data_IF_287199578742
#
_entry.id   IF_287199578742
#
_cell.length_a   1.000
_cell.length_b   1.000
_cell.length_c   1.000
_cell.angle_alpha   90.00
_cell.angle_beta   90.00
_cell.angle_gamma   90.00
#
_symmetry.space_group_name_H-M   'P 1'
#
loop_
_entity.id
_entity.type
_entity.pdbx_description
1 polymer ?
#
# COMPACT_ATOMS: atom_id res chain seq x y z
N UNK A 1 9.89 -112.70 -20.13
CA UNK A 1 10.46 -111.46 -21.48
C UNK A 1 10.65 -109.76 -21.11
N UNK A 2 11.34 -109.91 -20.76
CA UNK A 2 11.94 -108.01 -20.15
C UNK A 2 11.10 -107.84 -19.05
N UNK A 3 12.02 -107.41 -18.22
CA UNK A 3 12.46 -106.40 -17.41
C UNK A 3 11.71 -104.51 -17.61
N UNK A 4 12.40 -103.66 -16.46
CA UNK A 4 13.28 -103.43 -15.17
C UNK A 4 12.56 -102.89 -14.35
N UNK A 5 12.50 -102.33 -13.00
CA UNK A 5 13.95 -101.74 -12.18
C UNK A 5 13.66 -100.80 -12.55
N UNK A 6 13.28 -99.64 -11.60
CA UNK A 6 13.46 -99.57 -10.21
C UNK A 6 13.00 -98.20 -9.44
N UNK A 7 12.87 -98.53 -8.38
CA UNK A 7 12.92 -97.64 -6.81
C UNK A 7 12.97 -96.43 -6.11
N UNK A 8 12.54 -96.26 -5.17
CA UNK A 8 12.99 -95.32 -3.86
C UNK A 8 11.26 -93.87 -3.41
N UNK A 9 10.50 -94.37 -2.67
CA UNK A 9 10.63 -93.65 -1.33
C UNK A 9 10.65 -92.19 -1.02
N UNK A 10 10.35 -91.11 -0.13
CA UNK A 10 9.04 -91.60 1.37
C UNK A 10 8.70 -90.27 1.51
N UNK A 11 7.93 -90.48 2.91
CA UNK A 11 7.27 -89.04 3.65
C UNK A 11 6.14 -88.87 3.01
N UNK A 12 4.97 -88.44 3.92
CA UNK A 12 4.61 -88.43 5.12
C UNK A 12 3.02 -87.94 5.43
N UNK A 13 2.32 -88.84 6.12
CA UNK A 13 1.72 -88.52 7.24
C UNK A 13 0.20 -87.25 6.61
N UNK A 14 -0.55 -87.44 7.68
CA UNK A 14 -1.90 -86.99 7.52
C UNK A 14 -2.36 -85.87 8.18
N UNK A 15 -3.81 -85.04 7.63
CA UNK A 15 -4.54 -84.12 8.97
C UNK A 15 -5.82 -84.40 8.33
N UNK A 16 -6.36 -84.68 9.63
CA UNK A 16 -7.72 -84.88 10.01
C UNK A 16 -8.63 -83.52 10.82
N UNK A 17 -9.72 -83.34 10.24
CA UNK A 17 -10.50 -82.62 10.69
C UNK A 17 -10.60 -81.86 11.92
N UNK A 18 -11.41 -80.58 11.95
CA UNK A 18 -12.04 -80.22 13.08
C UNK A 18 -13.05 -78.29 12.92
N UNK A 19 -14.25 -78.86 13.10
CA UNK A 19 -15.30 -77.95 13.96
C UNK A 19 -15.62 -76.44 12.90
N UNK A 20 -16.33 -76.45 12.63
CA UNK A 20 -17.28 -74.97 12.07
C UNK A 20 -17.48 -74.19 14.04
N UNK A 21 -17.15 -73.18 13.99
CA UNK A 21 -17.38 -72.08 14.58
C UNK A 21 -18.23 -70.77 13.86
N UNK A 22 -19.04 -70.25 13.89
CA UNK A 22 -20.06 -69.30 13.54
C UNK A 22 -19.60 -68.01 14.55
N UNK A 23 -18.56 -67.15 14.27
CA UNK A 23 -17.76 -66.37 14.69
C UNK A 23 -18.86 -64.68 14.73
N UNK A 24 -19.71 -64.67 15.58
CA UNK A 24 -20.36 -63.50 15.72
C UNK A 24 -19.27 -62.03 15.70
N UNK A 25 -19.16 -61.39 14.26
CA UNK A 25 -17.98 -60.22 14.50
C UNK A 25 -19.02 -59.26 14.93
N UNK A 26 -18.44 -58.48 16.13
CA UNK A 26 -18.97 -57.05 16.70
C UNK A 26 -18.89 -56.36 14.85
N UNK A 27 -19.65 -55.82 14.52
CA UNK A 27 -19.36 -54.75 14.00
C UNK A 27 -18.55 -53.42 15.16
N UNK A 28 -17.70 -53.07 14.89
CA UNK A 28 -17.18 -51.54 15.78
C UNK A 28 -17.90 -50.64 15.37
N UNK A 29 -19.29 -49.92 16.31
CA UNK A 29 -19.39 -48.71 15.76
C UNK A 29 -18.33 -47.60 16.22
N UNK A 30 -17.74 -47.39 16.01
CA UNK A 30 -16.76 -46.13 16.52
C UNK A 30 -17.61 -45.21 16.49
N UNK A 31 -18.34 -45.34 18.03
CA UNK A 31 -18.51 -44.16 18.82
C UNK A 31 -17.61 -43.06 19.09
N UNK A 32 -17.85 -41.50 18.36
CA UNK A 32 -17.13 -40.63 18.46
C UNK A 32 -17.17 -40.24 20.13
N UNK A 33 -16.25 -40.41 20.49
CA UNK A 33 -16.27 -39.48 22.38
C UNK A 33 -15.52 -38.56 22.14
N UNK A 34 -16.42 -37.20 21.49
CA UNK A 34 -16.03 -35.85 21.73
C UNK A 34 -16.08 -35.91 23.34
N UNK A 35 -14.27 -36.29 23.68
CA UNK A 35 -13.85 -35.80 24.89
C UNK A 35 -13.21 -34.41 24.42
N UNK A 36 -13.95 -33.36 25.95
CA UNK A 36 -13.34 -32.22 26.42
C UNK A 36 -12.28 -32.10 26.53
N UNK A 37 -10.87 -32.08 26.16
CA UNK A 37 -9.58 -31.71 26.01
C UNK A 37 -9.47 -30.52 25.36
N UNK A 38 -8.66 -29.52 25.81
CA UNK A 38 -8.45 -28.63 25.06
C UNK A 38 -7.21 -28.37 23.70
N UNK A 39 -7.39 -27.86 22.99
CA UNK A 39 -6.82 -28.43 21.51
C UNK A 39 -5.22 -28.46 21.73
N UNK A 40 -4.42 -28.96 21.14
CA UNK A 40 -2.91 -28.50 21.39
C UNK A 40 -2.29 -27.36 20.27
N UNK A 41 -1.87 -26.76 21.06
CA UNK A 41 -1.30 -25.44 19.87
C UNK A 41 -0.02 -25.77 19.10
N UNK A 42 0.55 -26.55 19.61
CA UNK A 42 1.89 -27.24 18.85
C UNK A 42 1.98 -28.87 19.12
N UNK A 43 2.26 -29.71 18.07
CA UNK A 43 2.08 -31.31 18.35
C UNK A 43 3.62 -31.75 17.22
N UNK A 44 4.39 -32.96 17.86
CA UNK A 44 4.94 -33.31 16.78
C UNK A 44 4.51 -33.65 15.32
N UNK A 45 3.09 -33.54 14.62
CA UNK A 45 2.68 -34.41 13.29
C UNK A 45 1.57 -33.20 13.61
N UNK A 46 2.19 -31.79 12.72
CA UNK A 46 0.72 -30.95 12.46
C UNK A 46 -0.11 -30.91 11.86
N UNK A 47 -1.38 -30.74 11.73
CA UNK A 47 -2.28 -31.15 11.07
C UNK A 47 -1.99 -30.66 9.67
N UNK A 48 -2.70 -31.65 8.47
CA UNK A 48 -1.95 -31.10 6.88
C UNK A 48 -2.92 -31.25 5.85
N UNK A 49 -3.37 -30.20 5.32
CA UNK A 49 -3.91 -30.09 4.47
C UNK A 49 -4.22 -31.33 3.25
N UNK A 50 -5.18 -31.79 2.95
CA UNK A 50 -4.85 -32.79 1.53
C UNK A 50 -4.77 -32.27 0.69
N UNK A 51 -3.03 -33.07 0.32
CA UNK A 51 -2.35 -32.49 -1.19
C UNK A 51 -1.32 -31.45 -0.36
N UNK A 52 -0.85 -31.55 1.04
CA UNK A 52 0.16 -30.70 1.69
C UNK A 52 -0.29 -28.91 1.73
N UNK A 53 0.45 -28.23 1.72
CA UNK A 53 0.56 -26.52 1.63
C UNK A 53 -0.19 -26.50 0.19
N UNK A 54 0.79 -26.89 -1.09
CA UNK A 54 0.16 -26.94 -2.41
C UNK A 54 -1.07 -26.75 -2.78
N UNK A 55 -1.68 -27.87 -1.99
CA UNK A 55 -3.23 -28.03 -2.41
C UNK A 55 -4.26 -26.95 -1.23
N UNK A 56 -3.53 -26.87 -0.31
CA UNK A 56 -4.66 -25.65 0.01
C UNK A 56 -4.02 -24.53 -0.39
N UNK A 57 -2.84 -24.03 -1.03
CA UNK A 57 -3.07 -22.85 -1.51
C UNK A 57 -3.78 -22.34 -2.84
N UNK A 58 -3.63 -23.81 -3.66
CA UNK A 58 -4.80 -24.12 -4.90
C UNK A 58 -6.13 -24.35 -4.38
N UNK A 59 -6.46 -25.23 -3.05
CA UNK A 59 -7.70 -24.69 -2.98
C UNK A 59 -8.50 -23.44 -2.62
N UNK A 60 -7.39 -22.34 -1.89
CA UNK A 60 -7.78 -20.88 -1.40
C UNK A 60 -7.84 -19.81 -2.54
N UNK A 61 -7.06 -20.43 -3.52
CA UNK A 61 -6.88 -19.70 -5.02
C UNK A 61 -7.79 -20.04 -5.81
N UNK A 62 -8.61 -20.81 -5.75
CA UNK A 62 -10.03 -21.16 -6.62
C UNK A 62 -10.97 -20.87 -5.65
N UNK A 63 -11.25 -20.77 -4.58
CA UNK A 63 -12.03 -20.58 -3.95
C UNK A 63 -12.39 -19.29 -3.27
N UNK A 64 -11.22 -18.71 -2.98
CA UNK A 64 -11.48 -16.93 -2.23
C UNK A 64 -12.16 -16.32 -3.61
N UNK A 65 -13.64 -15.57 -2.78
CA UNK A 65 -14.00 -14.28 -3.85
C UNK A 65 -13.52 -12.91 -3.13
N UNK A 66 -12.95 -11.91 -3.91
CA UNK A 66 -12.76 -11.09 -3.71
C UNK A 66 -13.99 -10.27 -3.20
N UNK A 67 -14.51 -9.84 -2.31
CA UNK A 67 -16.22 -9.08 -1.92
C UNK A 67 -16.01 -7.92 -2.45
N UNK A 68 -17.05 -7.49 -3.22
CA UNK A 68 -17.44 -6.45 -3.81
C UNK A 68 -16.88 -5.16 -3.23
N UNK A 69 -17.34 -4.85 -1.88
CA UNK A 69 -16.91 -3.56 -0.78
C UNK A 69 -15.55 -3.84 -0.57
N UNK A 70 -15.10 -4.66 0.04
CA UNK A 70 -13.55 -4.89 0.18
C UNK A 70 -12.65 -4.31 -1.47
N UNK A 71 -13.24 -4.83 -2.95
CA UNK A 71 -12.77 -4.24 -3.93
C UNK A 71 -12.81 -2.64 -4.04
N UNK A 72 -14.23 -2.48 -4.35
CA UNK A 72 -14.55 -0.96 -4.59
C UNK A 72 -13.91 0.26 -3.59
N UNK A 73 -13.46 -0.21 -2.36
CA UNK A 73 -13.32 0.31 -1.25
C UNK A 73 -11.57 0.28 -1.05
N UNK A 74 -10.55 -0.03 -2.18
CA UNK A 74 -9.33 -0.65 -2.07
C UNK A 74 -8.73 -1.28 -0.66
N UNK A 75 -9.44 -2.41 -0.33
CA UNK A 75 -9.42 -2.61 1.09
C UNK A 75 -7.94 -4.22 0.56
N UNK A 76 -7.40 -4.14 1.25
CA UNK A 76 -6.07 -5.32 0.88
C UNK A 76 -5.58 -5.62 2.38
N UNK A 77 -4.95 -6.60 2.21
CA UNK A 77 -4.18 -7.56 3.36
C UNK A 77 -3.83 -9.06 3.91
N UNK A 78 -3.85 -8.74 4.99
CA UNK A 78 -4.30 -10.55 5.66
C UNK A 78 -4.92 -10.49 6.66
N UNK A 79 -6.25 -11.13 6.53
CA UNK A 79 -6.95 -11.34 7.28
C UNK A 79 -6.45 -12.85 8.15
N UNK A 80 -6.13 -12.77 9.18
CA UNK A 80 -6.03 -14.16 10.23
C UNK A 80 -7.05 -14.81 10.39
N UNK A 81 -7.38 -16.20 10.58
CA UNK A 81 -8.30 -16.62 11.11
C UNK A 81 -7.81 -18.05 12.15
N UNK A 82 -8.20 -18.52 13.34
CA UNK A 82 -7.81 -19.83 13.84
C UNK A 82 -9.21 -20.65 14.09
N UNK A 83 -8.68 -21.87 13.86
CA UNK A 83 -9.85 -23.17 13.92
C UNK A 83 -9.10 -24.00 14.45
N UNK A 84 -10.06 -25.15 14.59
CA UNK A 84 -9.00 -26.10 15.84
C UNK A 84 -9.69 -27.68 14.83
N UNK A 85 -8.69 -28.11 14.13
CA UNK A 85 -8.45 -29.20 13.92
C UNK A 85 -8.76 -30.35 14.24
N UNK A 86 -10.07 -31.14 14.39
CA UNK A 86 -10.53 -32.72 15.01
C UNK A 86 -9.69 -33.30 14.87
N UNK A 87 -9.87 -34.94 15.97
CA UNK A 87 -9.35 -36.41 15.47
C UNK A 87 -9.52 -36.26 14.29
N UNK A 88 -11.06 -36.29 13.59
CA UNK A 88 -11.70 -36.78 12.43
C UNK A 88 -11.19 -36.25 11.43
N UNK A 89 -10.29 -35.03 11.35
CA UNK A 89 -10.16 -34.00 10.45
C UNK A 89 -11.23 -32.95 10.08
N UNK A 90 -12.29 -32.80 10.89
CA UNK A 90 -13.38 -31.85 10.61
C UNK A 90 -12.80 -30.53 11.40
N UNK A 91 -13.40 -29.33 10.69
CA UNK A 91 -12.61 -28.04 11.84
C UNK A 91 -13.96 -27.60 12.14
N UNK A 92 -13.55 -26.80 13.53
CA UNK A 92 -15.03 -26.15 14.41
C UNK A 92 -13.97 -25.21 15.17
N UNK A 93 -14.52 -24.24 15.86
CA UNK A 93 -13.91 -22.88 16.63
C UNK A 93 -13.47 -21.61 15.46
N UNK A 94 -13.95 -21.54 14.48
CA UNK A 94 -13.44 -20.84 13.38
C UNK A 94 -13.79 -19.57 14.25
N UNK A 95 -12.56 -18.80 14.05
CA UNK A 95 -12.18 -16.97 14.97
C UNK A 95 -11.85 -16.39 14.10
N UNK A 96 -11.94 -15.43 13.95
CA UNK A 96 -11.11 -14.25 13.33
C UNK A 96 -10.31 -13.30 14.30
N UNK A 97 -8.61 -13.92 14.01
CA UNK A 97 -7.47 -13.10 14.88
C UNK A 97 -7.60 -11.62 14.69
N UNK A 98 -7.65 -11.58 13.39
CA UNK A 98 -7.08 -10.10 12.36
C UNK A 98 -8.16 -10.39 11.52
N UNK A 99 -8.60 -9.11 11.50
CA UNK A 99 -9.76 -8.20 10.39
C UNK A 99 -9.50 -7.52 9.94
N UNK A 100 -9.85 -7.52 8.33
CA UNK A 100 -10.06 -6.42 7.65
C UNK A 100 -11.08 -5.83 7.71
N UNK A 101 -12.07 -6.39 7.73
CA UNK A 101 -13.55 -6.09 7.67
C UNK A 101 -14.09 -5.42 6.43
N UNK A 102 -14.92 -5.09 5.41
CA UNK A 102 -15.98 -5.11 4.38
C UNK A 102 -15.69 -6.55 3.88
N UNK A 103 -16.11 -7.39 3.81
CA UNK A 103 -16.75 -8.71 4.30
C UNK A 103 -15.18 -9.47 3.77
N UNK A 104 -14.57 -9.29 3.64
CA UNK A 104 -12.96 -9.91 3.67
C UNK A 104 -13.16 -11.29 5.15
N UNK A 105 -13.88 -10.88 6.28
CA UNK A 105 -13.94 -11.74 7.45
C UNK A 105 -14.60 -13.03 7.30
N UNK A 106 -15.34 -12.64 7.01
CA UNK A 106 -17.06 -13.48 6.16
C UNK A 106 -16.65 -14.63 5.19
N UNK A 107 -15.71 -13.59 3.93
CA UNK A 107 -15.35 -14.48 3.07
C UNK A 107 -14.50 -15.70 3.60
N UNK A 108 -13.00 -15.04 4.26
CA UNK A 108 -12.22 -16.23 5.13
C UNK A 108 -13.28 -17.49 6.22
N UNK A 109 -14.14 -16.78 6.45
CA UNK A 109 -14.24 -17.50 7.81
C UNK A 109 -15.40 -18.70 6.52
N UNK A 110 -15.92 -18.20 5.64
CA UNK A 110 -16.62 -19.08 4.53
C UNK A 110 -15.81 -20.18 3.95
N UNK A 111 -14.67 -19.62 3.63
CA UNK A 111 -13.70 -20.62 2.58
C UNK A 111 -12.88 -21.49 3.58
N UNK A 112 -12.78 -21.34 5.13
CA UNK A 112 -12.40 -21.80 6.39
C UNK A 112 -13.06 -22.84 6.24
N UNK A 113 -14.21 -22.48 6.02
CA UNK A 113 -15.50 -23.63 6.92
C UNK A 113 -15.74 -24.76 5.55
N UNK A 114 -15.74 -24.24 4.14
CA UNK A 114 -15.33 -25.70 2.80
C UNK A 114 -14.33 -26.12 2.53
N UNK A 115 -13.12 -25.84 4.10
CA UNK A 115 -11.88 -26.85 4.06
C UNK A 115 -12.30 -28.06 4.34
N UNK A 116 -13.52 -28.08 4.97
CA UNK A 116 -14.26 -29.03 6.04
C UNK A 116 -13.91 -30.33 6.03
N UNK A 117 -13.32 -31.42 6.59
CA UNK A 117 -12.89 -32.84 5.83
C UNK A 117 -11.96 -33.09 5.10
N UNK A 118 -11.25 -31.80 4.72
CA UNK A 118 -10.27 -31.67 3.79
C UNK A 118 -8.80 -32.00 5.11
N UNK A 119 -8.62 -32.00 5.71
CA UNK A 119 -7.75 -32.09 6.89
C UNK A 119 -7.03 -33.16 7.20
N UNK A 120 -6.11 -34.05 7.54
CA UNK A 120 -5.31 -34.94 8.32
C UNK A 120 -5.41 -34.53 9.57
N UNK A 121 -5.68 -34.95 10.79
CA UNK A 121 -5.56 -34.80 12.30
C UNK A 121 -3.95 -34.64 12.55
N UNK A 122 -3.67 -33.80 13.49
CA UNK A 122 -2.70 -33.33 14.07
C UNK A 122 -2.62 -35.21 15.17
N UNK A 123 -0.81 -35.53 15.48
CA UNK A 123 -0.09 -36.70 16.35
C UNK A 123 0.56 -36.05 17.37
N UNK A 124 -0.04 -36.56 18.49
CA UNK A 124 0.97 -36.03 19.54
C UNK A 124 1.88 -37.68 20.31
N UNK A 125 2.78 -38.12 19.99
CA UNK A 125 3.00 -39.55 20.95
C UNK A 125 2.44 -40.22 20.51
N UNK A 126 1.71 -40.27 19.14
CA UNK A 126 1.86 -41.37 17.74
C UNK A 126 -0.15 -41.53 18.42
N UNK A 127 -0.79 -41.00 19.33
CA UNK A 127 -2.21 -40.39 18.95
C UNK A 127 -2.84 -39.62 18.35
N UNK A 128 -3.73 -39.68 18.06
CA UNK A 128 -4.51 -38.43 17.29
C UNK A 128 -5.12 -37.24 18.05
N UNK A 129 -4.85 -36.49 18.05
CA UNK A 129 -5.30 -35.09 18.82
C UNK A 129 -5.78 -34.04 18.29
N UNK A 130 -6.77 -33.06 19.21
CA UNK A 130 -7.63 -31.78 18.30
C UNK A 130 -6.27 -31.01 18.39
N UNK A 131 -5.66 -29.83 17.43
CA UNK A 131 -4.96 -29.13 17.50
C UNK A 131 -5.60 -27.59 16.72
N UNK A 132 -5.17 -26.37 17.43
CA UNK A 132 -5.34 -25.48 16.92
C UNK A 132 -4.53 -24.99 15.62
N UNK A 133 -5.31 -24.49 14.68
CA UNK A 133 -4.55 -24.21 13.48
C UNK A 133 -4.45 -22.53 13.27
N UNK A 134 -3.85 -21.96 13.03
CA UNK A 134 -3.86 -20.53 12.39
C UNK A 134 -3.96 -20.38 10.80
N UNK A 135 -4.26 -20.40 9.92
CA UNK A 135 -4.78 -19.71 8.89
C UNK A 135 -4.94 -18.67 7.81
N UNK A 136 -3.00 -17.63 8.18
CA UNK A 136 -3.06 -16.65 7.30
C UNK A 136 -3.70 -16.84 5.32
N UNK A 137 -4.67 -15.62 5.54
CA UNK A 137 -6.03 -15.31 4.06
C UNK A 137 -5.27 -13.66 3.36
N UNK A 138 -4.68 -13.87 2.33
CA UNK A 138 -4.58 -12.53 1.89
C UNK A 138 -4.75 -12.07 1.03
N UNK A 139 -5.74 -11.10 1.21
CA UNK A 139 -6.38 -10.16 0.18
C UNK A 139 -5.92 -8.93 -0.89
N UNK A 140 -5.50 -9.21 -2.30
CA UNK A 140 -4.17 -8.74 -2.55
C UNK A 140 -5.11 -7.93 -3.83
N UNK A 141 -5.33 -6.74 -4.56
CA UNK A 141 -6.00 -5.92 -5.47
C UNK A 141 -4.95 -6.24 -6.66
N UNK A 142 -4.92 -6.20 -7.90
CA UNK A 142 -4.21 -6.45 -8.99
C UNK A 142 -3.89 -4.37 -9.46
N UNK A 143 -3.15 -3.96 -10.06
CA UNK A 143 -2.48 -2.83 -10.84
C UNK A 143 -4.36 -2.13 -11.45
N UNK A 144 -5.13 -2.79 -12.02
CA UNK A 144 -5.84 -2.09 -12.65
C UNK A 144 -7.34 -2.28 -11.61
N UNK A 145 -7.17 -3.00 -10.21
CA UNK A 145 -8.03 -2.72 -9.41
C UNK A 145 -7.80 -1.77 -8.40
N UNK A 146 -6.38 -1.42 -8.69
CA UNK A 146 -6.32 0.01 -7.86
C UNK A 146 -6.73 1.13 -8.21
N UNK A 147 -6.27 1.40 -9.44
CA UNK A 147 -6.95 2.30 -10.50
C UNK A 147 -8.44 2.45 -10.70
N UNK A 148 -8.97 1.14 -10.59
CA UNK A 148 -10.62 1.36 -10.51
C UNK A 148 -11.36 1.53 -9.46
N UNK A 149 -10.48 1.06 -8.34
CA UNK A 149 -10.53 2.18 -7.27
C UNK A 149 -10.07 3.42 -6.39
N UNK A 150 -9.30 3.75 -7.35
CA UNK A 150 -8.55 5.18 -7.56
C UNK A 150 -9.97 6.14 -7.54
N UNK A 151 -10.87 6.09 -7.50
CA UNK A 151 -11.99 6.97 -7.79
C UNK A 151 -11.49 8.31 -7.07
N UNK A 152 -11.12 9.17 -8.43
CA UNK A 152 -10.21 10.62 -8.58
C UNK A 152 -11.22 11.16 -7.49
N UNK A 153 -11.29 11.59 -6.41
CA UNK A 153 -12.06 12.36 -5.42
C UNK A 153 -11.46 13.92 -5.61
N UNK A 154 -12.26 14.54 -6.00
CA UNK A 154 -12.18 16.27 -6.42
C UNK A 154 -11.62 16.81 -4.53
N UNK A 155 -12.23 16.39 -3.82
CA UNK A 155 -11.92 17.26 -2.45
C UNK A 155 -11.38 15.65 -1.32
N UNK A 156 -9.79 15.64 -1.25
CA UNK A 156 -9.20 14.81 -0.03
C UNK A 156 -10.25 14.67 1.77
N UNK A 157 -9.49 13.41 1.97
CA UNK A 157 -10.10 13.21 3.24
C UNK A 157 -9.29 14.39 4.15
N UNK A 158 -10.61 15.43 4.96
CA UNK A 158 -10.19 16.00 5.65
C UNK A 158 -10.46 15.81 6.88
N UNK A 159 -8.85 15.55 7.82
CA UNK A 159 -9.30 15.81 9.42
C UNK A 159 -9.93 16.05 10.02
N UNK A 160 -10.92 16.51 11.32
CA UNK A 160 -11.89 16.77 11.24
C UNK A 160 -10.94 17.83 12.65
N UNK A 161 -10.72 19.02 12.31
CA UNK A 161 -10.08 20.03 13.12
C UNK A 161 -8.98 20.63 12.42
N UNK A 162 -7.81 21.10 13.05
CA UNK A 162 -6.07 21.49 12.28
C UNK A 162 -5.48 20.66 12.44
N UNK A 163 -4.46 20.78 12.13
CA UNK A 163 -3.50 20.16 12.25
C UNK A 163 -2.94 19.31 13.33
N UNK A 164 -3.09 20.82 14.21
CA UNK A 164 -2.92 20.68 15.57
C UNK A 164 -3.96 19.59 16.34
N UNK A 165 -5.22 19.26 16.12
CA UNK A 165 -5.96 18.72 16.60
C UNK A 165 -5.77 16.65 15.95
N UNK A 166 -5.00 16.77 15.14
CA UNK A 166 -4.52 15.82 14.51
C UNK A 166 -3.41 15.29 15.25
N UNK A 167 -2.27 16.17 15.25
CA UNK A 167 -1.14 15.91 15.69
C UNK A 167 -1.75 15.83 17.44
N UNK A 168 -2.44 15.97 18.13
CA UNK A 168 -2.98 15.75 20.09
C UNK A 168 -3.40 14.37 19.60
N UNK A 169 -4.23 14.27 18.65
CA UNK A 169 -4.98 12.61 18.35
C UNK A 169 -3.79 11.40 18.28
N UNK A 170 -2.79 11.75 17.31
CA UNK A 170 -1.97 10.74 17.67
C UNK A 170 -1.01 10.58 17.94
N UNK A 171 -0.40 12.11 19.35
CA UNK A 171 0.82 11.84 20.11
C UNK A 171 0.66 10.76 21.17
N UNK A 172 -1.09 10.32 21.37
CA UNK A 172 -0.74 9.41 22.88
C UNK A 172 -0.55 7.62 22.00
N UNK A 173 -0.19 8.36 20.93
CA UNK A 173 0.27 6.55 20.28
C UNK A 173 1.67 6.45 19.69
N UNK A 174 2.36 7.79 19.31
CA UNK A 174 3.88 8.24 19.28
C UNK A 174 4.90 7.60 19.87
N UNK A 175 5.12 7.00 20.27
CA UNK A 175 6.42 6.67 20.95
C UNK A 175 7.68 6.73 20.27
N UNK A 176 9.03 7.55 20.45
CA UNK A 176 9.91 7.14 19.62
C UNK A 176 10.96 6.14 20.82
N UNK A 177 11.65 5.15 20.28
CA UNK A 177 11.76 4.15 21.21
C UNK A 177 13.15 4.66 21.92
N UNK A 178 13.39 3.79 22.81
CA UNK A 178 15.07 4.46 23.60
C UNK A 178 16.12 4.69 23.36
N UNK A 179 15.77 3.18 22.09
CA UNK A 179 17.57 3.09 21.59
C UNK A 179 17.29 4.16 20.41
N UNK A 180 16.77 4.54 19.51
CA UNK A 180 16.34 5.61 18.42
C UNK A 180 16.57 6.70 19.55
N UNK A 181 16.39 7.26 20.54
CA UNK A 181 16.83 8.22 20.86
C UNK A 181 18.35 8.12 21.51
N UNK A 182 19.09 7.69 22.18
CA UNK A 182 20.31 7.10 22.61
C UNK A 182 21.09 7.25 21.57
N UNK A 183 20.62 6.86 20.02
CA UNK A 183 21.27 6.65 18.90
C UNK A 183 21.16 8.14 18.01
N UNK A 184 20.35 8.96 18.41
CA UNK A 184 20.08 10.52 17.79
C UNK A 184 19.48 10.54 16.64
N UNK A 185 18.94 9.13 16.58
CA UNK A 185 17.99 9.13 15.41
C UNK A 185 16.37 9.68 15.35
N UNK A 186 16.47 10.38 14.08
CA UNK A 186 14.81 10.63 13.28
C UNK A 186 14.90 9.99 12.50
N UNK A 187 13.61 9.82 12.56
CA UNK A 187 12.84 8.70 11.04
C UNK A 187 11.65 9.58 10.85
N UNK A 188 11.50 9.00 9.36
CA UNK A 188 10.29 9.53 8.57
C UNK A 188 9.43 8.19 8.20
N UNK A 189 8.88 7.88 8.56
CA UNK A 189 7.63 6.55 8.58
C UNK A 189 7.01 7.31 7.98
N UNK A 190 5.85 6.60 6.04
CA UNK A 190 5.37 6.99 5.45
C UNK A 190 4.25 5.64 5.42
N UNK A 191 3.06 6.15 6.22
CA UNK A 191 1.82 4.96 6.49
C UNK A 191 0.91 5.59 5.38
N UNK A 192 0.86 4.26 4.94
CA UNK A 192 -0.39 4.19 3.75
C UNK A 192 -1.85 3.75 4.46
N UNK A 193 -3.00 4.53 4.45
CA UNK A 193 -4.00 4.05 4.89
C UNK A 193 -5.55 4.36 4.25
N UNK A 194 -6.58 3.65 4.34
CA UNK A 194 -7.93 4.11 3.63
C UNK A 194 -9.13 4.69 4.58
N UNK A 195 -9.22 5.69 4.60
CA UNK A 195 -10.88 6.60 5.26
C UNK A 195 -11.64 6.22 4.38
N UNK A 196 -12.66 6.08 4.95
CA UNK A 196 -13.94 5.10 4.81
C UNK A 196 -15.18 6.39 4.12
N UNK A 197 -16.18 5.99 3.68
CA UNK A 197 -17.70 7.40 3.84
C UNK A 197 -17.77 8.08 5.44
N UNK A 198 -17.65 7.11 6.50
CA UNK A 198 -17.95 7.59 7.24
C UNK A 198 -16.62 7.80 8.48
N UNK A 199 -15.90 8.22 7.43
CA UNK A 199 -14.16 8.74 8.12
C UNK A 199 -13.25 7.50 8.81
N UNK A 200 -13.90 6.54 9.03
CA UNK A 200 -13.14 4.94 9.71
C UNK A 200 -11.77 5.19 8.63
N UNK A 201 -11.23 4.69 9.56
CA UNK A 201 -9.19 4.30 9.08
C UNK A 201 -9.62 2.65 9.05
N UNK A 202 -9.01 2.33 7.87
CA UNK A 202 -9.08 0.48 7.58
C UNK A 202 -7.53 0.64 7.05
N UNK A 203 -6.77 -0.36 6.36
CA UNK A 203 -5.78 -0.64 5.98
C UNK A 203 -4.69 -0.03 5.64
N UNK A 204 -4.53 -0.17 7.31
CA UNK A 204 -3.09 1.08 7.70
C UNK A 204 -2.03 -0.39 7.50
N UNK A 205 -1.23 0.32 6.99
CA UNK A 205 0.10 -0.45 6.21
C UNK A 205 1.51 1.29 5.55
N UNK A 206 2.42 0.51 5.99
CA UNK A 206 4.11 0.96 5.69
C UNK A 206 4.10 1.24 3.59
N UNK A 207 4.33 2.24 3.58
CA UNK A 207 4.69 2.60 2.26
C UNK A 207 6.52 2.39 1.89
N UNK A 208 7.17 3.27 3.60
CA UNK A 208 8.45 3.57 3.97
C UNK A 208 8.89 4.17 4.79
N UNK A 209 9.77 3.33 5.09
CA UNK A 209 10.63 4.90 6.03
C UNK A 209 12.19 5.30 5.88
N UNK A 210 12.24 6.17 5.92
CA UNK A 210 13.48 6.86 5.60
C UNK A 210 14.14 7.43 7.29
N UNK A 211 15.23 6.96 7.20
CA UNK A 211 16.37 7.70 8.44
C UNK A 211 17.10 8.59 8.14
N UNK A 212 17.32 9.29 9.21
CA UNK A 212 18.49 10.39 9.57
C UNK A 212 19.09 10.52 10.62
N UNK A 213 20.35 10.38 10.89
CA UNK A 213 21.28 10.51 11.65
C UNK A 213 21.39 12.05 12.54
N UNK A 214 21.11 12.82 13.10
CA UNK A 214 21.59 13.86 13.42
C UNK A 214 23.00 14.18 13.36
N UNK A 215 23.62 14.79 13.01
CA UNK A 215 24.80 15.20 13.15
C UNK A 215 25.68 16.20 13.04
N UNK A 216 25.26 16.46 14.72
CA UNK A 216 25.55 18.07 15.03
C UNK A 216 25.10 19.23 14.43
N UNK A 217 25.66 20.80 14.66
CA UNK A 217 25.46 21.71 14.06
C UNK A 217 25.48 21.82 12.66
N UNK A 218 24.71 22.11 11.78
CA UNK A 218 25.16 23.06 10.30
C UNK A 218 25.27 21.98 9.33
N UNK A 219 24.97 20.36 9.89
CA UNK A 219 25.16 19.88 8.85
C UNK A 219 23.75 19.41 7.84
N UNK A 220 24.05 20.14 6.34
CA UNK A 220 23.16 19.59 5.32
C UNK A 220 23.00 17.70 5.42
N UNK A 221 21.75 17.64 5.75
CA UNK A 221 21.56 15.90 5.33
C UNK A 221 20.18 15.60 4.99
N UNK A 222 20.51 15.18 4.18
CA UNK A 222 18.95 14.22 3.06
C UNK A 222 18.47 12.72 3.96
N UNK A 223 16.98 13.33 4.21
CA UNK A 223 16.48 11.65 4.83
C UNK A 223 17.01 10.31 3.36
N UNK A 224 17.78 9.80 4.13
CA UNK A 224 18.04 8.35 3.09
C UNK A 224 17.11 7.49 3.72
N UNK A 225 17.04 6.20 2.55
CA UNK A 225 16.56 5.34 2.57
C UNK A 225 17.20 4.23 3.98
N UNK A 226 16.06 3.42 4.90
CA UNK A 226 16.57 2.83 5.89
C UNK A 226 17.49 1.47 5.61
N UNK A 227 16.98 1.03 4.21
CA UNK A 227 18.11 0.06 3.80
C UNK A 227 19.42 0.02 3.79
N UNK A 228 19.76 1.51 3.40
CA UNK A 228 21.08 1.69 3.39
C UNK A 228 21.83 2.80 4.96
N UNK A 229 20.74 2.56 5.71
CA UNK A 229 21.75 2.51 6.99
C UNK A 229 21.94 1.11 7.56
N UNK A 230 23.20 0.94 7.86
CA UNK A 230 23.72 -0.65 8.77
C UNK A 230 23.46 -0.59 10.01
N UNK A 231 21.90 -0.35 10.42
CA UNK A 231 21.55 -0.49 11.56
C UNK A 231 21.51 -1.71 12.20
N UNK A 232 22.59 -1.94 13.31
CA UNK A 232 22.50 -2.87 13.90
C UNK A 232 21.37 -3.87 14.29
N UNK A 233 20.32 -3.17 14.51
CA UNK A 233 18.76 -3.61 15.12
C UNK A 233 17.92 -3.20 14.74
N UNK A 234 17.07 -4.41 13.42
CA UNK A 234 16.18 -3.80 12.87
C UNK A 234 15.03 -3.09 13.72
N UNK A 235 14.73 -4.31 14.74
CA UNK A 235 13.77 -4.03 15.85
C UNK A 235 13.85 -2.39 15.98
N UNK A 236 14.53 -1.08 15.88
CA UNK A 236 13.81 -0.08 15.93
C UNK A 236 13.12 0.30 15.01
N UNK A 237 13.55 -0.02 13.91
CA UNK A 237 12.53 0.27 12.54
C UNK A 237 11.00 -0.37 12.59
N UNK A 238 11.06 -2.04 12.52
CA UNK A 238 9.62 -2.17 13.94
C UNK A 238 8.73 -1.75 14.68
N UNK A 239 9.14 -1.04 15.48
CA UNK A 239 8.94 -0.70 16.85
C UNK A 239 8.53 0.73 16.48
N UNK A 240 9.13 1.72 15.24
CA UNK A 240 8.88 2.92 14.81
C UNK A 240 7.90 3.04 13.78
N UNK A 241 7.83 2.20 12.82
CA UNK A 241 6.76 1.65 11.89
C UNK A 241 5.56 1.22 12.83
N UNK A 242 5.57 0.53 13.81
CA UNK A 242 4.10 -0.20 14.64
C UNK A 242 3.91 1.29 15.24
N UNK A 243 4.72 2.14 15.92
CA UNK A 243 3.87 3.15 16.53
C UNK A 243 3.19 4.12 15.90
N UNK A 244 3.72 4.28 14.27
CA UNK A 244 3.22 5.39 13.24
C UNK A 244 2.00 4.55 13.07
N UNK A 245 1.90 3.55 12.89
CA UNK A 245 0.70 2.95 12.25
C UNK A 245 -0.41 2.69 13.49
N UNK A 246 0.16 2.46 14.91
CA UNK A 246 -1.10 3.05 15.90
C UNK A 246 -1.49 3.96 16.15
N UNK A 247 -0.87 4.96 15.65
CA UNK A 247 -1.20 6.49 15.57
C UNK A 247 -2.44 6.90 14.73
N UNK A 248 -1.68 5.96 13.63
CA UNK A 248 -2.70 6.58 12.32
C UNK A 248 -4.08 5.62 12.85
N UNK A 249 -3.81 4.67 13.05
CA UNK A 249 -5.63 3.75 13.76
C UNK A 249 -5.96 4.45 14.86
N UNK A 250 -5.74 5.15 15.30
CA UNK A 250 -6.34 5.96 16.79
C UNK A 250 -7.09 7.40 16.23
N UNK A 251 -6.16 7.78 14.36
CA UNK A 251 -7.29 8.65 13.92
C UNK A 251 -8.50 8.41 13.29
N UNK A 252 -9.34 6.84 13.84
CA UNK A 252 -9.99 6.08 12.69
C UNK A 252 -11.68 7.23 13.46
N UNK A 253 -12.63 7.81 12.65
CA UNK A 253 -13.86 8.16 12.92
C UNK A 253 -13.66 9.86 12.68
N UNK A 254 -12.33 10.20 12.95
CA UNK A 254 -12.14 11.37 13.42
C UNK A 254 -11.99 11.99 11.65
N UNK A 255 -12.12 11.30 10.46
CA UNK A 255 -11.99 11.93 9.04
C UNK A 255 -13.60 12.67 8.58
N UNK A 256 -13.30 13.53 7.64
CA UNK A 256 -14.62 13.80 7.00
C UNK A 256 -14.11 12.92 5.99
N UNK A 257 -14.80 12.53 5.00
CA UNK A 257 -14.78 11.66 4.13
C UNK A 257 -14.06 12.24 2.80
N UNK A 258 -13.38 11.83 1.23
CA UNK A 258 -13.30 12.32 0.59
C UNK A 258 -14.61 13.29 -0.06
N UNK A 259 -14.73 13.55 -1.12
CA UNK A 259 -15.71 13.97 -1.96
C UNK A 259 -15.38 13.88 -3.51
N UNK A 260 -16.21 13.40 -4.08
CA UNK A 260 -16.41 13.10 -5.73
C UNK A 260 -17.84 13.84 -6.17
N UNK A 261 -17.47 14.68 -7.21
CA UNK A 261 -18.41 15.60 -7.55
C UNK A 261 -19.37 15.79 -6.28
N UNK A 262 -19.10 16.06 -5.31
CA UNK A 262 -19.98 16.46 -4.12
C UNK A 262 -20.65 15.47 -3.51
N UNK A 263 -20.08 14.17 -3.45
CA UNK A 263 -20.78 12.87 -2.89
C UNK A 263 -19.75 12.41 -1.71
N UNK A 264 -20.06 12.13 -0.87
CA UNK A 264 -18.52 11.03 0.23
C UNK A 264 -18.72 9.72 -0.77
N UNK A 265 -17.20 9.92 -0.90
CA UNK A 265 -16.23 8.70 -1.20
C UNK A 265 -15.07 8.44 -0.47
N UNK A 266 -15.03 6.92 0.10
CA UNK A 266 -13.53 6.76 0.32
C UNK A 266 -12.42 7.01 -0.47
N UNK A 267 -11.20 6.90 0.27
CA UNK A 267 -10.10 7.17 -0.31
C UNK A 267 -8.66 6.83 0.36
N UNK A 268 -7.39 6.55 -0.45
CA UNK A 268 -6.49 6.20 0.18
C UNK A 268 -5.71 7.35 1.07
N UNK A 269 -5.08 7.58 1.86
CA UNK A 269 -4.32 8.32 2.19
C UNK A 269 -3.00 8.44 2.67
N UNK A 270 -1.99 9.06 2.08
CA UNK A 270 -0.63 8.94 2.60
C UNK A 270 -0.30 10.21 3.49
N UNK A 271 0.08 9.50 5.12
CA UNK A 271 0.83 10.41 5.87
C UNK A 271 1.89 9.93 6.24
N UNK A 272 2.83 11.01 6.00
CA UNK A 272 4.40 10.76 6.56
C UNK A 272 4.27 11.54 8.18
N UNK A 273 4.61 10.37 8.92
CA UNK A 273 4.92 10.06 10.45
C UNK A 273 6.22 10.58 11.03
N UNK A 274 6.45 11.80 11.37
CA UNK A 274 7.70 12.42 11.70
C UNK A 274 8.34 12.07 13.50
N UNK A 275 9.61 11.05 13.30
CA UNK A 275 9.86 10.85 14.71
C UNK A 275 11.09 11.76 14.96
N UNK A 276 11.34 12.87 15.90
CA UNK A 276 12.57 13.48 15.93
C UNK A 276 12.75 13.20 17.50
N UNK A 277 14.03 13.12 17.69
CA UNK A 277 15.17 13.16 18.48
C UNK A 277 16.14 14.40 19.43
N UNK A 278 15.01 15.55 19.93
CA UNK A 278 16.26 16.40 20.15
C UNK A 278 16.92 16.48 21.54
N UNK A 279 18.17 16.89 21.59
CA UNK A 279 18.83 17.66 23.09
C UNK A 279 18.10 18.75 23.97
N UNK A 280 16.87 19.34 23.06
CA UNK A 280 16.10 20.35 23.73
C UNK A 280 14.61 19.70 23.98
N UNK A 281 14.83 18.95 24.57
CA UNK A 281 13.64 18.50 25.71
C UNK A 281 12.13 19.16 25.13
N UNK A 282 11.68 18.94 24.22
CA UNK A 282 10.33 19.19 23.81
C UNK A 282 10.13 19.00 22.07
N UNK A 283 10.20 17.12 22.41
CA UNK A 283 10.03 16.28 21.24
C UNK A 283 8.53 16.98 20.46
N UNK A 284 8.60 17.98 19.43
CA UNK A 284 7.10 18.07 18.29
C UNK A 284 7.26 17.25 17.55
N UNK A 285 6.19 15.99 17.40
CA UNK A 285 6.46 15.55 16.30
C UNK A 285 5.96 15.82 15.07
N UNK A 286 6.19 16.42 14.73
CA UNK A 286 6.02 17.17 13.26
C UNK A 286 5.42 16.12 12.62
N UNK A 287 3.37 16.46 11.99
CA UNK A 287 3.65 15.46 11.04
C UNK A 287 3.52 16.13 9.60
N UNK A 288 3.72 15.50 8.72
CA UNK A 288 3.68 16.03 7.19
C UNK A 288 2.22 16.17 6.81
N UNK A 289 1.49 17.05 6.22
CA UNK A 289 0.54 17.23 5.44
C UNK A 289 -0.39 15.64 4.64
N UNK A 290 -0.61 14.94 5.22
CA UNK A 290 -1.76 13.54 4.57
C UNK A 290 -1.89 14.01 2.91
N UNK A 291 -1.07 13.28 2.25
CA UNK A 291 -1.25 13.15 0.49
C UNK A 291 -1.87 12.59 -0.20
N UNK A 292 -2.78 12.18 -0.84
CA UNK A 292 -3.14 11.27 -1.89
C UNK A 292 -2.64 10.26 -2.56
N UNK A 293 -2.33 9.58 -2.41
CA UNK A 293 -1.57 8.07 -2.41
C UNK A 293 -1.16 8.43 -4.55
N UNK A 294 0.12 7.91 -4.91
CA UNK A 294 0.18 7.87 -6.19
C UNK A 294 -0.43 7.43 -7.43
N UNK A 295 -1.87 7.05 -6.98
CA UNK A 295 -2.89 6.27 -7.40
C UNK A 295 -4.07 7.53 -7.90
N UNK A 296 -4.22 8.29 -6.72
CA UNK A 296 -5.27 8.74 -6.24
C UNK A 296 -5.24 10.89 -6.15
N UNK A 297 -3.94 11.06 -6.70
CA UNK A 297 -3.79 12.59 -6.84
C UNK A 297 -4.59 12.66 -8.15
N UNK A 298 -5.28 14.57 -8.28
CA UNK A 298 -5.68 14.65 -9.21
C UNK A 298 -4.55 15.26 -10.40
N UNK A 299 -3.76 15.37 -9.69
CA UNK A 299 -2.09 16.22 -10.72
C UNK A 299 -1.07 15.56 -9.44
N UNK A 300 0.39 15.46 -10.57
CA UNK A 300 1.52 15.29 -9.52
C UNK A 300 2.49 16.38 -9.94
N UNK A 301 3.57 16.99 -8.94
CA UNK A 301 4.58 17.43 -9.18
C UNK A 301 5.28 17.02 -10.26
N UNK A 302 6.48 17.28 -11.01
CA UNK A 302 7.22 16.54 -12.48
C UNK A 302 8.30 15.89 -11.16
N UNK A 303 8.24 16.29 -9.82
CA UNK A 303 10.10 15.78 -9.19
C UNK A 303 9.04 14.27 -8.52
N UNK A 304 7.58 14.02 -8.93
CA UNK A 304 6.88 12.88 -8.24
C UNK A 304 6.52 11.58 -9.05
N UNK A 305 6.54 11.95 -10.71
CA UNK A 305 6.48 10.97 -11.57
C UNK A 305 7.92 10.60 -12.15
N UNK A 306 7.89 9.17 -12.81
CA UNK A 306 8.60 8.59 -13.23
C UNK A 306 9.10 9.21 -14.53
N UNK A 307 8.27 9.64 -15.62
CA UNK A 307 8.68 9.91 -16.61
C UNK A 307 7.58 11.77 -17.20
N UNK A 308 8.43 12.39 -16.94
CA UNK A 308 8.23 13.93 -16.80
C UNK A 308 6.67 14.15 -18.54
N UNK A 309 6.63 15.31 -18.43
CA UNK A 309 5.77 15.83 -19.55
C UNK A 309 6.56 17.07 -20.55
N UNK A 310 6.59 16.30 -21.93
CA UNK A 310 7.43 16.76 -22.96
C UNK A 310 6.57 17.77 -24.10
N UNK A 311 7.06 18.04 -24.48
CA UNK A 311 6.29 18.41 -25.43
C UNK A 311 6.78 18.03 -27.18
N UNK A 312 6.32 17.71 -27.71
CA UNK A 312 6.63 16.87 -29.09
C UNK A 312 7.63 17.42 -30.23
N UNK A 313 7.47 18.75 -29.97
CA UNK A 313 8.21 19.54 -30.81
C UNK A 313 9.47 20.18 -29.70
N UNK A 314 9.79 19.64 -29.08
CA UNK A 314 10.97 20.18 -28.33
C UNK A 314 10.91 20.78 -26.73
N UNK A 315 11.85 21.61 -26.04
CA UNK A 315 11.48 22.08 -25.30
C UNK A 315 10.43 23.48 -25.17
N UNK A 316 10.03 23.17 -24.17
CA UNK A 316 8.40 24.22 -23.75
C UNK A 316 8.87 25.68 -23.79
N UNK A 317 10.84 25.78 -23.30
CA UNK A 317 11.56 27.00 -22.93
C UNK A 317 12.04 27.60 -24.51
N UNK A 318 11.89 26.90 -25.22
CA UNK A 318 11.88 26.99 -27.01
C UNK A 318 10.91 27.10 -27.83
N UNK A 319 9.83 26.63 -27.45
CA UNK A 319 8.68 27.12 -27.97
C UNK A 319 8.37 28.52 -27.62
N UNK A 320 8.38 28.81 -26.44
CA UNK A 320 7.64 29.75 -25.50
C UNK A 320 8.31 30.95 -26.34
N UNK A 321 10.14 30.83 -26.36
CA UNK A 321 11.12 32.10 -27.18
C UNK A 321 10.83 32.13 -28.22
N UNK A 322 10.69 31.11 -29.32
CA UNK A 322 10.00 31.57 -30.60
C UNK A 322 8.18 32.05 -30.83
N UNK A 323 7.32 32.04 -29.87
CA UNK A 323 6.10 32.19 -30.25
C UNK A 323 5.79 33.50 -28.88
N UNK A 324 6.64 33.77 -27.97
CA UNK A 324 5.86 35.18 -27.37
C UNK A 324 6.45 36.30 -27.80
N UNK A 325 5.52 37.10 -27.80
CA UNK A 325 6.19 38.48 -28.25
C UNK A 325 5.81 39.90 -27.48
N UNK A 326 6.11 40.61 -27.15
CA UNK A 326 6.14 41.59 -25.96
C UNK A 326 4.81 42.23 -26.59
N UNK A 327 3.55 42.23 -25.61
CA UNK A 327 2.77 42.78 -26.08
C UNK A 327 2.35 44.61 -26.18
N UNK A 328 2.06 45.53 -27.56
CA UNK A 328 2.17 46.95 -27.57
C UNK A 328 2.13 47.40 -26.42
N UNK A 329 0.95 47.43 -26.11
CA UNK A 329 0.47 47.87 -24.36
C UNK A 329 0.66 47.53 -23.45
N UNK A 330 1.40 46.60 -23.36
CA UNK A 330 2.07 46.18 -22.21
C UNK A 330 3.31 46.63 -21.80
N UNK A 331 3.27 47.25 -20.23
CA UNK A 331 4.69 48.09 -19.40
C UNK A 331 5.58 46.91 -18.69
N UNK A 332 4.47 45.69 -18.33
CA UNK A 332 5.43 44.71 -17.04
C UNK A 332 6.84 44.36 -17.59
N UNK A 333 7.63 44.47 -16.03
CA UNK A 333 9.17 44.17 -15.92
C UNK A 333 9.03 43.44 -15.05
N UNK A 334 9.87 41.95 -14.73
CA UNK A 334 9.39 41.43 -13.89
C UNK A 334 9.70 40.16 -14.17
N UNK A 335 9.81 39.10 -13.24
CA UNK A 335 9.80 37.63 -13.73
C UNK A 335 8.42 37.32 -13.21
N UNK A 336 7.80 36.07 -14.14
CA UNK A 336 6.41 36.01 -13.99
C UNK A 336 6.93 34.13 -13.77
N UNK A 337 6.15 33.65 -12.55
CA UNK A 337 6.43 32.49 -12.23
C UNK A 337 5.16 31.65 -12.76
N UNK A 338 5.29 31.11 -13.74
CA UNK A 338 3.96 30.59 -14.34
C UNK A 338 3.44 29.10 -14.16
N UNK A 339 2.96 28.41 -13.00
CA UNK A 339 2.52 27.37 -13.06
C UNK A 339 1.61 26.58 -14.01
N UNK A 340 1.94 25.90 -14.72
CA UNK A 340 0.61 24.93 -15.52
C UNK A 340 0.72 23.70 -15.36
N UNK A 341 -0.41 22.79 -15.88
CA UNK A 341 -0.42 21.62 -15.97
C UNK A 341 -0.67 20.59 -17.18
N UNK A 342 0.14 19.71 -17.42
CA UNK A 342 -0.19 19.24 -18.85
C UNK A 342 -0.86 17.82 -17.96
N UNK A 343 -2.17 17.74 -18.36
CA UNK A 343 -3.35 16.64 -18.48
C UNK A 343 -2.24 15.23 -19.19
N UNK A 344 -3.83 14.27 -18.89
CA UNK A 344 -3.73 13.28 -19.08
C UNK A 344 -3.71 12.41 -20.98
N UNK A 345 -4.43 13.35 -21.38
CA UNK A 345 -4.66 13.45 -22.61
C UNK A 345 -3.78 14.51 -23.75
N UNK A 346 -2.73 15.20 -22.80
CA UNK A 346 -1.69 16.19 -23.13
C UNK A 346 -2.05 17.50 -23.81
N UNK A 347 -3.54 18.07 -23.13
CA UNK A 347 -3.82 19.03 -23.05
C UNK A 347 -3.34 19.85 -22.10
N UNK A 348 -2.96 21.37 -21.82
CA UNK A 348 -2.35 22.02 -21.09
C UNK A 348 -3.63 23.36 -20.41
N UNK A 349 -3.63 23.14 -18.84
CA UNK A 349 -4.06 24.08 -18.24
C UNK A 349 -3.10 25.31 -17.75
N UNK A 350 -3.47 26.30 -17.77
CA UNK A 350 -2.50 27.60 -17.25
C UNK A 350 -3.48 28.22 -15.75
N UNK A 351 -2.58 28.53 -14.93
CA UNK A 351 -3.13 29.56 -13.76
C UNK A 351 -2.55 30.93 -14.13
N UNK A 352 -2.68 31.58 -15.04
CA UNK A 352 -2.09 32.74 -15.10
C UNK A 352 -2.66 33.89 -14.14
N UNK A 353 -1.51 34.56 -13.32
CA UNK A 353 -1.95 36.26 -12.74
C UNK A 353 -2.84 36.98 -13.62
N UNK A 354 -4.41 37.79 -12.94
CA UNK A 354 -4.68 38.42 -13.44
C UNK A 354 -3.69 40.08 -13.44
N UNK A 355 -3.09 40.16 -12.48
CA UNK A 355 -3.06 40.98 -12.03
C UNK A 355 -1.39 41.54 -12.92
N UNK A 356 -0.94 40.90 -13.96
CA UNK A 356 -0.33 41.10 -14.85
C UNK A 356 -0.41 42.03 -16.03
N UNK A 357 -1.74 42.62 -15.80
CA UNK A 357 -2.47 42.69 -17.31
C UNK A 357 -3.08 42.26 -18.55
N UNK A 358 -3.73 42.53 -19.03
CA UNK A 358 -5.20 41.80 -19.86
C UNK A 358 -4.09 41.28 -20.93
N UNK A 359 -3.63 42.08 -21.59
CA UNK A 359 -2.53 41.95 -22.81
C UNK A 359 -1.16 40.66 -22.87
N UNK A 360 -0.98 40.66 -21.39
CA UNK A 360 0.14 39.59 -21.36
C UNK A 360 -0.95 38.48 -20.94
N UNK A 361 -1.80 38.32 -20.21
CA UNK A 361 -2.55 37.31 -19.66
C UNK A 361 -3.17 36.78 -21.24
N UNK A 362 -3.84 37.94 -22.08
CA UNK A 362 -4.31 36.60 -23.56
C UNK A 362 -2.97 36.33 -23.97
N UNK A 363 -1.94 37.03 -23.91
CA UNK A 363 -0.67 36.27 -24.64
C UNK A 363 -0.47 34.86 -24.21
N UNK A 364 -0.25 34.71 -23.25
CA UNK A 364 0.37 33.66 -22.27
C UNK A 364 -0.34 32.71 -22.30
N UNK A 365 -1.85 32.93 -22.08
CA UNK A 365 -3.27 31.77 -22.46
C UNK A 365 -3.34 31.54 -23.63
N UNK A 366 -2.74 32.26 -24.72
CA UNK A 366 -3.07 31.95 -26.28
C UNK A 366 -1.85 31.01 -26.54
N UNK A 367 -0.88 31.69 -25.96
CA UNK A 367 0.40 30.49 -26.19
C UNK A 367 0.76 29.43 -25.61
N UNK A 368 0.04 28.86 -24.53
CA UNK A 368 0.22 27.78 -23.51
C UNK A 368 -1.42 26.77 -24.40
N UNK A 369 -2.64 27.34 -24.46
CA UNK A 369 -3.77 26.51 -25.18
C UNK A 369 -3.10 26.42 -26.74
N UNK A 370 -2.54 27.07 -27.88
CA UNK A 370 -1.55 26.75 -28.84
C UNK A 370 -1.04 24.94 -29.02
N UNK A 371 -0.55 24.53 -27.52
CA UNK A 371 0.02 23.86 -27.50
C UNK A 371 -0.55 22.20 -26.86
N UNK A 372 -2.34 22.56 -26.79
CA UNK A 372 -2.89 21.49 -26.30
C UNK A 372 -2.65 20.37 -27.19
N UNK A 373 -2.81 19.20 -27.18
CA UNK A 373 -2.41 18.07 -27.57
C UNK A 373 -1.23 17.91 -28.27
N UNK A 374 -0.58 18.49 -28.34
CA UNK A 374 0.72 18.42 -28.63
C UNK A 374 2.20 17.59 -27.63
N UNK A 375 1.56 17.56 -26.23
CA UNK A 375 2.37 17.10 -25.21
C UNK A 375 2.11 15.45 -25.29
N UNK A 376 3.08 14.51 -24.81
CA UNK A 376 3.24 13.36 -23.97
C UNK A 376 3.43 13.71 -22.88
N UNK A 377 1.93 13.45 -22.03
CA UNK A 377 2.36 13.48 -20.96
C UNK A 377 3.18 12.39 -19.74
N UNK A 378 2.59 13.44 -18.83
CA UNK A 378 3.58 12.70 -17.96
C UNK A 378 3.39 11.29 -17.33
N UNK A 379 3.93 10.05 -16.91
CA UNK A 379 3.69 8.63 -16.01
C UNK A 379 4.25 8.47 -15.03
N UNK A 380 3.31 7.85 -14.03
CA UNK A 380 3.70 7.08 -12.98
C UNK A 380 3.09 5.66 -13.53
N UNK A 381 4.58 4.96 -13.08
CA UNK A 381 3.73 3.17 -13.35
C UNK A 381 3.30 2.79 -15.01
N UNK A 382 3.88 4.14 -16.00
CA UNK A 382 3.47 3.63 -17.14
C UNK A 382 2.40 3.86 -17.48
N UNK A 383 1.74 4.48 -16.61
CA UNK A 383 0.06 5.23 -16.67
C UNK A 383 0.08 6.54 -17.07
N UNK A 384 -0.50 7.06 -17.95
CA UNK A 384 -0.78 8.57 -18.17
C UNK A 384 -0.85 9.37 -16.94
N UNK A 385 -0.31 10.75 -16.13
CA UNK A 385 -1.06 11.13 -14.89
C UNK A 385 -1.02 12.35 -15.48
N UNK A 386 -1.73 13.31 -14.95
CA UNK A 386 -1.88 15.50 -15.34
C UNK A 386 -0.49 15.64 -14.15
N UNK A 387 0.03 16.31 -14.57
CA UNK A 387 1.60 16.73 -13.92
C UNK A 387 1.80 18.29 -14.17
N UNK A 388 1.85 18.99 -12.58
CA UNK A 388 2.22 20.28 -12.65
C UNK A 388 3.41 20.52 -12.90
N UNK A 389 3.79 21.58 -13.10
CA UNK A 389 4.97 22.24 -13.98
C UNK A 389 5.15 23.86 -13.54
N UNK A 390 6.11 24.41 -13.36
CA UNK A 390 6.67 25.80 -13.45
C UNK A 390 7.62 26.32 -14.21
N UNK A 391 7.39 27.35 -15.18
CA UNK A 391 8.25 28.10 -16.11
C UNK A 391 7.96 29.41 -15.55
N UNK A 392 9.69 30.28 -15.18
CA UNK A 392 9.91 31.40 -14.71
C UNK A 392 10.10 32.31 -16.42
N UNK A 393 9.01 32.77 -16.26
CA UNK A 393 9.28 34.12 -18.26
C UNK A 393 9.32 35.28 -17.51
N UNK A 394 11.12 36.27 -18.19
CA UNK A 394 11.24 37.63 -17.46
C UNK A 394 10.79 38.35 -18.80
N UNK A 395 10.56 39.24 -18.17
CA UNK A 395 9.52 40.52 -19.21
C UNK A 395 10.47 41.55 -18.91
N UNK A 396 11.39 42.17 -19.81
CA UNK A 396 12.69 43.38 -19.94
C UNK A 396 12.32 44.15 -21.30
N UNK A 397 12.09 45.26 -20.90
CA UNK A 397 11.91 46.58 -21.93
C UNK A 397 13.34 47.25 -22.17
N UNK A 398 14.06 47.00 -23.36
CA UNK A 398 15.00 47.88 -23.51
C UNK A 398 15.24 49.18 -23.69
N UNK A 399 16.48 49.46 -22.42
CA UNK A 399 16.32 50.85 -22.11
C UNK A 399 15.42 51.10 -21.40
N UNK A 400 14.74 50.89 -19.99
CA UNK A 400 14.29 50.91 -19.14
C UNK A 400 15.14 51.36 -18.17
N UNK A 401 14.79 52.07 -16.99
CA UNK A 401 15.57 52.45 -15.97
C UNK A 401 15.74 51.09 -14.99
N UNK A 402 14.77 50.15 -15.37
CA UNK A 402 14.75 48.81 -14.24
C UNK A 402 15.42 47.47 -14.89
N UNK A 403 16.82 47.80 -15.10
CA UNK A 403 17.49 46.82 -15.45
C UNK A 403 17.49 45.13 -14.40
N UNK A 404 17.19 44.04 -14.99
CA UNK A 404 17.20 43.01 -14.11
C UNK A 404 18.38 42.77 -13.43
N UNK A 405 18.43 42.62 -12.50
CA UNK A 405 19.54 41.88 -11.72
C UNK A 405 19.92 40.51 -12.53
N UNK A 406 21.63 40.38 -12.09
CA UNK A 406 21.92 38.69 -12.47
C UNK A 406 21.58 37.57 -12.21
N UNK A 407 20.68 37.77 -10.89
CA UNK A 407 20.07 37.10 -10.25
C UNK A 407 18.85 36.30 -10.86
N UNK A 408 18.25 37.33 -11.34
CA UNK A 408 17.25 37.62 -12.09
C UNK A 408 17.21 36.54 -13.78
N UNK A 409 18.26 37.02 -14.43
CA UNK A 409 19.08 36.59 -15.98
C UNK A 409 19.08 35.35 -15.40
N UNK A 410 19.50 34.78 -14.20
CA UNK A 410 20.03 33.55 -14.14
C UNK A 410 19.12 32.38 -13.56
N UNK A 411 17.74 32.64 -12.63
CA UNK A 411 16.70 32.06 -12.65
C UNK A 411 15.66 31.90 -14.11
N UNK A 412 15.31 32.81 -14.94
CA UNK A 412 14.74 32.52 -15.92
C UNK A 412 15.03 31.81 -16.78
N UNK A 413 13.96 30.95 -17.03
CA UNK A 413 13.58 30.46 -18.08
C UNK A 413 13.27 30.71 -19.71
N UNK A 414 12.77 31.67 -19.57
CA UNK A 414 12.70 32.03 -20.96
C UNK A 414 12.71 34.15 -20.57
N UNK A 415 13.63 34.50 -21.86
CA UNK A 415 13.40 36.02 -21.72
C UNK A 415 12.59 36.32 -23.16
N UNK A 416 12.11 37.64 -22.37
CA UNK A 416 11.43 38.33 -23.75
C UNK A 416 11.78 39.64 -23.35
N UNK A 417 12.11 40.40 -25.06
CA UNK A 417 12.45 41.67 -24.75
C UNK A 417 11.38 42.67 -25.60
N UNK A 418 11.35 43.42 -25.00
CA UNK A 418 10.62 45.05 -25.55
C UNK A 418 11.96 46.12 -26.45
N UNK A 419 12.02 45.87 -27.44
CA UNK A 419 12.97 46.59 -28.09
C UNK A 419 11.94 48.24 -28.32
N UNK A 420 12.77 49.15 -27.63
CA UNK A 420 12.02 50.46 -27.82
C UNK A 420 12.40 50.79 -29.39
#
# INVERSE_FOLDING_TARGET
MKNKNTHKAWLAAPLLALSLSFGMQPEAVAQSTKTNKEPYAYVEQMPEFKGGEAGMMKFLGTNIQYPAAARSNGVEGLVVASFVVETDGSINEVKILKSLGHGTDEETQRVVKLMNGHWLPGRQKGEVVRVRYTLPVRFALTEADRAASADVANRMPAFKGDEGAMQQTMKAHLALPAEAKKENLNARVVVKFYVDKAGQVSNVRLEGTKLKKTVGPGSELDYMDASTFQLQNKTILAKLSESAMAAVKATSGQWEPALKSGQPTGAEVVLPVQFLSSESGQGSEKMGTPSMTKYTKNFYKAEEVDVKPTLKDGSLERYLAKNLRYPAGADYEGIIGLTYMVKENGDVMTMIPTSIGKELHDMLSTAFRSTNGKWNPGKVDGQAVAVSQTVKILFVIEGSAKKPSAEDLKSADVVVTKRK
#
